data_IF_745582962352
#
_entry.id   IF_745582962352
#
_cell.length_a   1.000
_cell.length_b   1.000
_cell.length_c   1.000
_cell.angle_alpha   90.00
_cell.angle_beta   90.00
_cell.angle_gamma   90.00
#
_symmetry.space_group_name_H-M   'P 1'
#
loop_
_entity.id
_entity.type
_entity.pdbx_description
1 polymer ?
#
# COMPACT_ATOMS: atom_id res chain seq x y z
N UNK A 1 -62.45 45.76 -35.70
CA UNK A 1 -61.07 45.64 -35.02
C UNK A 1 -60.90 44.95 -34.06
N UNK A 2 -59.95 43.81 -33.35
CA UNK A 2 -59.54 43.06 -32.27
C UNK A 2 -60.27 42.88 -31.35
N UNK A 3 -60.80 41.43 -31.22
CA UNK A 3 -61.31 40.88 -30.14
C UNK A 3 -60.01 40.11 -29.44
N UNK A 4 -59.41 40.57 -28.43
CA UNK A 4 -58.29 40.14 -27.58
C UNK A 4 -58.56 38.51 -26.75
N UNK A 5 -58.20 37.40 -26.86
CA UNK A 5 -58.32 36.49 -26.21
C UNK A 5 -57.89 36.44 -24.76
N UNK A 6 -58.37 36.11 -23.77
CA UNK A 6 -57.29 35.77 -22.55
C UNK A 6 -56.83 34.41 -22.18
N UNK A 7 -55.40 34.11 -22.65
CA UNK A 7 -54.90 32.84 -22.40
C UNK A 7 -54.65 32.81 -21.01
N UNK A 8 -55.52 31.52 -20.41
CA UNK A 8 -54.86 30.69 -18.95
C UNK A 8 -54.18 30.55 -19.22
N UNK A 9 -53.21 30.97 -18.30
CA UNK A 9 -51.49 30.33 -17.62
C UNK A 9 -52.07 28.92 -16.66
N UNK A 10 -51.79 28.05 -16.79
CA UNK A 10 -51.83 26.70 -16.11
C UNK A 10 -50.64 26.18 -15.53
N UNK A 11 -50.44 26.34 -14.06
CA UNK A 11 -49.53 26.34 -13.12
C UNK A 11 -49.00 25.12 -12.77
N UNK A 12 -48.22 23.92 -13.57
CA UNK A 12 -47.78 23.06 -13.55
C UNK A 12 -46.76 23.06 -12.06
N UNK A 13 -46.71 23.03 -10.53
CA UNK A 13 -46.45 22.71 -9.84
C UNK A 13 -45.44 21.02 -9.80
N UNK A 14 -44.30 21.49 -9.70
CA UNK A 14 -42.98 20.98 -9.86
C UNK A 14 -43.36 20.12 -8.07
N UNK A 15 -43.26 18.84 -8.18
CA UNK A 15 -42.79 18.20 -6.98
C UNK A 15 -41.24 17.83 -7.20
N UNK A 16 -40.34 18.86 -6.62
CA UNK A 16 -38.87 18.88 -6.22
C UNK A 16 -39.32 17.34 -5.21
N UNK A 17 -39.19 16.47 -6.30
CA UNK A 17 -37.94 15.26 -4.64
C UNK A 17 -37.15 15.12 -4.47
N UNK A 18 -37.27 15.63 -3.01
CA UNK A 18 -36.27 15.86 -2.15
C UNK A 18 -35.26 14.42 -1.94
N UNK A 19 -34.06 14.60 -2.73
CA UNK A 19 -33.40 13.09 -2.56
C UNK A 19 -32.59 13.25 -1.43
N UNK A 20 -32.88 12.51 0.27
CA UNK A 20 -31.93 12.65 1.22
C UNK A 20 -30.57 11.99 0.64
N UNK A 21 -30.22 12.81 0.96
CA UNK A 21 -28.72 11.96 0.69
C UNK A 21 -27.80 11.75 2.08
N UNK A 22 -28.30 10.05 2.14
CA UNK A 22 -27.67 9.78 3.11
C UNK A 22 -25.91 9.74 3.07
N UNK A 23 -25.51 10.61 4.19
CA UNK A 23 -24.14 10.87 4.45
C UNK A 23 -23.73 9.92 5.00
N UNK A 24 -23.02 8.57 4.67
CA UNK A 24 -22.33 8.17 4.86
C UNK A 24 -20.73 8.90 5.75
N UNK A 25 -21.43 8.90 7.09
CA UNK A 25 -20.02 9.46 8.13
C UNK A 25 -19.48 8.37 8.12
N UNK A 26 -18.20 8.30 7.42
CA UNK A 26 -17.33 7.24 7.13
C UNK A 26 -16.38 7.61 8.46
N UNK A 27 -17.11 6.47 9.19
CA UNK A 27 -16.27 7.29 10.43
C UNK A 27 -15.51 5.68 11.11
N UNK A 28 -13.98 5.73 10.11
CA UNK A 28 -13.20 4.33 10.28
C UNK A 28 -12.85 4.29 12.36
N UNK A 29 -13.74 4.84 13.09
CA UNK A 29 -13.43 4.68 14.28
C UNK A 29 -13.41 2.96 14.82
N UNK A 30 -14.67 2.55 13.90
CA UNK A 30 -15.03 0.63 13.94
C UNK A 30 -13.49 0.36 13.30
N UNK A 31 -13.41 0.61 12.72
CA UNK A 31 -11.85 0.13 12.10
C UNK A 31 -10.26 0.01 12.80
N UNK A 32 -10.40 1.12 13.57
CA UNK A 32 -9.77 0.87 14.61
C UNK A 32 -9.67 -0.07 15.96
N UNK A 33 -11.01 0.52 16.05
CA UNK A 33 -12.03 -0.84 17.51
C UNK A 33 -11.07 -2.17 17.21
N UNK A 34 -11.86 -2.26 15.60
CA UNK A 34 -11.38 -4.12 14.90
C UNK A 34 -9.89 -4.30 15.11
N UNK A 35 -9.17 -3.62 14.66
CA UNK A 35 -7.67 -3.84 14.77
C UNK A 35 -7.73 -4.04 16.01
N UNK A 36 -7.66 -3.60 16.75
CA UNK A 36 -7.32 -3.53 18.14
C UNK A 36 -8.11 -4.82 18.93
N UNK A 37 -9.41 -4.79 18.92
CA UNK A 37 -10.04 -6.39 19.20
C UNK A 37 -9.38 -7.64 18.67
N UNK A 38 -9.26 -7.67 17.38
CA UNK A 38 -8.76 -8.50 16.29
C UNK A 38 -7.40 -8.94 17.17
N UNK A 39 -6.39 -7.94 17.88
CA UNK A 39 -5.11 -8.23 18.59
C UNK A 39 -4.14 -7.98 17.32
N UNK A 40 -4.15 -7.12 16.27
CA UNK A 40 -3.65 -7.02 15.18
C UNK A 40 -2.22 -6.30 15.95
N UNK A 41 -1.89 -5.31 16.69
CA UNK A 41 -1.48 -4.33 17.33
C UNK A 41 -0.33 -5.19 18.53
N UNK A 42 -0.26 -6.85 18.66
CA UNK A 42 0.11 -7.68 19.10
C UNK A 42 1.90 -7.61 18.18
N UNK A 43 1.42 -7.95 17.05
CA UNK A 43 2.41 -7.63 15.90
C UNK A 43 2.70 -6.88 14.92
N UNK A 44 1.79 -5.82 14.75
CA UNK A 44 1.59 -4.95 13.91
C UNK A 44 1.69 -3.11 14.88
N UNK A 45 2.63 -2.74 14.42
CA UNK A 45 2.80 -1.45 15.31
C UNK A 45 2.05 -0.44 14.08
N UNK A 46 1.45 0.61 14.41
CA UNK A 46 0.44 1.78 13.79
C UNK A 46 1.10 2.83 14.24
N UNK A 47 1.94 3.48 15.42
CA UNK A 47 2.16 4.19 15.78
C UNK A 47 3.47 4.24 14.75
N UNK A 48 4.15 5.80 14.50
CA UNK A 48 5.37 6.30 13.61
C UNK A 48 5.36 7.58 14.12
N UNK A 49 7.18 7.67 13.95
CA UNK A 49 7.77 7.24 13.03
C UNK A 49 8.25 5.71 13.66
N UNK A 50 9.03 5.19 12.91
CA UNK A 50 9.32 3.60 13.62
C UNK A 50 10.73 4.12 14.44
N UNK A 51 10.75 3.60 15.63
CA UNK A 51 11.51 3.73 16.89
C UNK A 51 12.44 2.87 17.39
N UNK A 52 13.10 1.96 16.27
CA UNK A 52 14.21 0.88 16.00
C UNK A 52 15.44 1.66 16.31
N UNK A 53 16.51 1.31 17.32
CA UNK A 53 17.72 1.91 17.76
C UNK A 53 18.72 0.20 17.03
N UNK A 54 18.52 -0.87 16.88
CA UNK A 54 19.78 -2.12 17.48
C UNK A 54 18.70 -3.24 16.82
N UNK A 55 19.93 -4.28 16.25
CA UNK A 55 18.86 -5.33 15.11
C UNK A 55 18.08 -6.35 16.26
N UNK A 56 18.46 -6.17 17.73
CA UNK A 56 17.86 -6.58 18.55
C UNK A 56 16.48 -5.97 18.70
N UNK A 57 16.02 -4.79 18.45
CA UNK A 57 14.77 -3.98 18.64
C UNK A 57 14.26 -5.05 17.61
N UNK A 58 14.83 -4.73 16.28
CA UNK A 58 13.94 -5.36 15.26
C UNK A 58 13.87 -6.51 14.89
N UNK A 59 14.84 -7.75 15.73
CA UNK A 59 14.27 -8.85 15.89
C UNK A 59 13.03 -9.42 16.72
N UNK A 60 12.82 -8.35 17.44
CA UNK A 60 11.25 -8.65 18.75
C UNK A 60 10.59 -8.65 17.87
N UNK A 61 10.19 -7.42 16.76
CA UNK A 61 9.65 -7.46 15.97
C UNK A 61 8.59 -8.35 15.58
N UNK A 62 7.34 -8.65 15.51
CA UNK A 62 6.55 -9.72 15.08
C UNK A 62 6.26 -9.53 13.59
N UNK A 63 5.38 -7.86 13.74
CA UNK A 63 5.25 -7.78 11.99
C UNK A 63 5.83 -6.78 11.28
N UNK A 64 5.53 -6.28 10.11
CA UNK A 64 6.09 -5.35 9.72
C UNK A 64 5.07 -4.12 9.97
N UNK A 65 5.57 -2.61 10.15
CA UNK A 65 4.53 -1.60 10.66
C UNK A 65 4.14 -1.37 9.02
N UNK A 66 3.23 -0.78 10.06
CA UNK A 66 1.70 -0.25 9.12
C UNK A 66 1.31 1.48 9.33
N UNK A 67 2.11 1.89 10.09
CA UNK A 67 1.30 3.86 10.30
C UNK A 67 1.72 4.63 9.01
N UNK A 68 2.29 4.06 8.39
CA UNK A 68 2.16 4.38 6.38
C UNK A 68 1.49 3.52 5.74
N UNK A 69 0.37 2.87 5.95
CA UNK A 69 -0.16 1.94 5.25
C UNK A 69 -0.90 2.65 4.17
N UNK A 70 -1.08 3.64 4.07
CA UNK A 70 -2.22 4.51 3.67
C UNK A 70 -1.27 4.92 2.36
N UNK A 71 -0.39 4.93 2.90
CA UNK A 71 1.05 5.71 1.66
C UNK A 71 0.98 4.39 0.68
N UNK A 72 1.12 3.31 1.50
CA UNK A 72 2.09 2.13 1.07
C UNK A 72 1.30 1.40 0.08
N UNK A 73 0.34 1.33 0.64
CA UNK A 73 -1.20 0.26 -0.24
C UNK A 73 -1.73 0.98 -1.04
N UNK A 74 -2.44 0.20 -2.16
CA UNK A 74 -3.61 -0.01 -2.72
C UNK A 74 -4.91 -0.24 -1.78
N UNK A 75 -5.69 0.71 -1.67
CA UNK A 75 -6.84 0.34 -0.65
C UNK A 75 -7.60 -0.75 -1.51
N UNK A 76 -8.11 -1.30 -2.62
CA UNK A 76 -8.47 -2.10 -3.16
C UNK A 76 -7.85 -3.81 -2.89
N UNK A 77 -6.93 -3.72 -3.03
CA UNK A 77 -5.62 -4.58 -2.68
C UNK A 77 -5.61 -5.39 -1.40
N UNK A 78 -5.51 -4.34 -0.38
CA UNK A 78 -5.86 -4.19 0.75
C UNK A 78 -6.84 -4.90 1.36
N UNK A 79 -8.12 -4.69 1.03
CA UNK A 79 -9.26 -5.01 1.66
C UNK A 79 -9.26 -6.40 0.88
N UNK A 80 -9.33 -6.98 -0.09
CA UNK A 80 -9.12 -7.91 -0.67
C UNK A 80 -8.20 -8.79 -0.07
N UNK A 81 -6.59 -8.25 -0.01
CA UNK A 81 -5.65 -9.01 0.83
C UNK A 81 -6.11 -9.47 2.37
N UNK A 82 -7.16 -8.55 3.33
CA UNK A 82 -7.45 -8.99 4.78
C UNK A 82 -8.61 -9.94 4.54
N UNK A 83 -9.19 -9.86 3.34
CA UNK A 83 -10.41 -11.19 3.21
C UNK A 83 -9.45 -12.17 3.22
N UNK A 84 -8.38 -12.52 2.28
CA UNK A 84 -7.80 -13.34 1.61
C UNK A 84 -6.65 -13.29 1.60
N UNK A 85 -6.09 -13.51 3.15
CA UNK A 85 -4.34 -13.39 2.99
C UNK A 85 -3.51 -13.96 2.15
N UNK A 86 -2.65 -14.21 1.49
CA UNK A 86 -1.53 -14.66 0.45
C UNK A 86 0.05 -14.48 1.48
N UNK A 87 0.42 -14.89 1.07
CA UNK A 87 2.31 -14.96 1.91
C UNK A 87 2.94 -14.07 0.45
N UNK A 88 3.10 -12.74 1.26
CA UNK A 88 4.74 -11.72 0.72
C UNK A 88 5.66 -12.11 0.96
N UNK A 89 5.84 -12.66 1.95
CA UNK A 89 7.12 -13.26 2.32
C UNK A 89 7.05 -14.71 2.38
N UNK A 90 8.11 -14.61 1.72
CA UNK A 90 8.73 -16.61 1.52
C UNK A 90 9.33 -17.20 2.97
N UNK A 91 10.26 -16.20 3.39
CA UNK A 91 10.53 -16.53 4.50
C UNK A 91 10.05 -16.01 5.99
N UNK A 92 10.16 -16.30 7.00
CA UNK A 92 9.73 -15.72 8.62
C UNK A 92 10.08 -14.76 8.61
N UNK A 93 9.42 -13.58 9.45
CA UNK A 93 9.63 -12.06 9.40
C UNK A 93 10.99 -12.16 10.00
N UNK A 94 11.77 -11.05 10.04
CA UNK A 94 13.11 -11.53 10.42
C UNK A 94 14.63 -12.82 10.13
N UNK A 95 13.85 -13.86 9.66
CA UNK A 95 14.81 -14.67 9.21
C UNK A 95 15.14 -14.44 7.98
N UNK A 96 16.19 -15.26 7.28
CA UNK A 96 16.82 -15.71 6.08
C UNK A 96 17.20 -16.96 6.00
N UNK A 97 16.58 -17.77 6.22
CA UNK A 97 17.12 -19.08 6.36
C UNK A 97 15.56 -20.00 6.48
N UNK A 98 14.49 -19.20 7.42
CA UNK A 98 13.05 -20.63 7.92
C UNK A 98 12.50 -19.76 6.84
N UNK A 99 11.59 -20.97 6.40
CA UNK A 99 10.50 -20.64 5.54
C UNK A 99 9.07 -19.92 6.28
N UNK A 100 8.88 -19.26 5.93
CA UNK A 100 7.74 -18.59 6.40
C UNK A 100 6.37 -19.90 6.37
N UNK A 101 6.01 -20.22 7.42
CA UNK A 101 4.56 -21.16 7.45
C UNK A 101 3.66 -20.16 8.41
N UNK A 102 3.79 -19.36 8.91
CA UNK A 102 2.64 -18.50 9.74
C UNK A 102 1.70 -17.85 8.88
N UNK A 103 0.41 -17.91 9.19
CA UNK A 103 -0.71 -18.31 9.06
C UNK A 103 -0.94 -16.50 9.31
N UNK A 104 -1.54 -15.56 8.19
CA UNK A 104 -1.71 -14.03 8.37
C UNK A 104 -3.67 -14.08 8.94
N UNK A 105 -4.03 -13.56 10.23
CA UNK A 105 -5.60 -13.93 10.46
C UNK A 105 -6.66 -13.40 9.25
N UNK A 106 -7.67 -13.77 8.69
CA UNK A 106 -8.46 -13.62 7.46
C UNK A 106 -9.56 -12.89 8.67
N UNK A 107 -10.06 -11.61 7.70
CA UNK A 107 -11.06 -11.11 8.40
C UNK A 107 -12.38 -11.04 7.18
N UNK A 108 -13.72 -10.97 8.02
CA UNK A 108 -14.67 -10.89 7.11
C UNK A 108 -14.84 -10.04 6.27
N UNK A 109 -15.66 -9.66 4.91
CA UNK A 109 -15.38 -8.64 3.54
C UNK A 109 -15.78 -7.39 4.56
N UNK A 110 -16.48 -7.37 5.65
CA UNK A 110 -17.04 -6.16 6.48
C UNK A 110 -16.06 -5.56 7.44
N UNK A 111 -15.39 -6.55 8.01
CA UNK A 111 -14.24 -6.01 9.26
C UNK A 111 -12.88 -5.55 8.01
N UNK A 112 -12.48 -6.27 6.69
CA UNK A 112 -11.57 -6.25 6.21
C UNK A 112 -11.87 -4.77 5.35
N UNK A 113 -13.13 -4.63 4.72
CA UNK A 113 -12.91 -2.93 4.22
C UNK A 113 -13.02 -2.10 5.57
N UNK A 114 -13.62 -2.02 7.00
CA UNK A 114 -13.28 -1.17 8.05
C UNK A 114 -11.83 -0.82 8.65
N UNK A 115 -10.59 -1.94 8.94
CA UNK A 115 -9.61 -2.01 9.46
C UNK A 115 -8.64 -1.66 7.87
N UNK A 116 -8.87 -1.65 6.83
CA UNK A 116 -8.35 -1.38 5.57
C UNK A 116 -8.48 0.19 5.47
N UNK A 117 -9.73 0.67 5.83
CA UNK A 117 -10.70 1.94 5.86
C UNK A 117 -9.36 2.74 7.41
N UNK A 118 -9.29 2.30 7.87
CA UNK A 118 -8.34 2.76 9.22
C UNK A 118 -6.74 3.03 9.10
N UNK A 119 -6.33 1.78 8.36
CA UNK A 119 -4.96 1.61 8.06
C UNK A 119 -4.68 2.69 6.46
N UNK A 120 -5.82 2.66 6.14
CA UNK A 120 -5.59 4.20 4.81
C UNK A 120 -5.23 5.39 5.44
N UNK A 121 -5.72 5.58 6.52
CA UNK A 121 -5.42 7.47 7.33
C UNK A 121 -4.56 7.64 7.82
N UNK A 122 -3.24 6.41 7.70
CA UNK A 122 -2.04 6.29 8.35
C UNK A 122 -1.22 6.31 7.32
N UNK A 123 -0.71 7.82 6.98
CA UNK A 123 0.39 8.69 6.15
C UNK A 123 1.65 8.77 6.23
N UNK A 124 2.53 8.49 5.55
CA UNK A 124 3.33 9.43 5.47
C UNK A 124 4.15 10.17 4.78
N UNK A 125 4.82 11.59 5.43
CA UNK A 125 5.01 12.79 4.34
C UNK A 125 5.99 12.75 3.03
N UNK A 126 6.45 11.54 3.47
CA UNK A 126 7.89 11.20 2.99
C UNK A 126 7.41 11.23 1.84
N UNK A 127 6.44 9.93 1.77
CA UNK A 127 5.92 9.32 0.70
C UNK A 127 4.70 10.11 -0.39
N UNK A 128 4.89 11.29 -0.03
CA UNK A 128 4.20 12.21 -1.21
C UNK A 128 4.17 12.43 -2.82
N UNK A 129 3.21 12.70 -3.42
CA UNK A 129 3.57 12.60 -5.01
C UNK A 129 5.20 12.98 -5.50
N UNK A 130 5.54 12.20 -6.11
CA UNK A 130 6.89 12.46 -6.58
C UNK A 130 7.33 12.24 -7.97
N UNK A 131 6.39 12.17 -8.88
CA UNK A 131 6.23 12.18 -10.31
C UNK A 131 6.66 10.54 -10.77
N UNK A 132 6.70 9.03 -10.10
CA UNK A 132 6.64 7.87 -10.14
C UNK A 132 5.71 7.60 -11.55
N UNK A 133 5.99 7.47 -12.58
CA UNK A 133 5.56 6.63 -13.47
C UNK A 133 5.72 5.43 -13.18
N UNK A 134 4.06 4.38 -12.75
CA UNK A 134 3.98 3.31 -12.82
C UNK A 134 4.33 2.29 -14.23
N UNK A 135 5.44 1.94 -14.63
CA UNK A 135 5.45 1.27 -16.26
C UNK A 135 6.86 0.23 -15.97
N UNK A 136 6.61 -0.82 -16.71
CA UNK A 136 7.89 -1.88 -16.81
C UNK A 136 8.51 -1.80 -17.97
N UNK A 137 9.30 -0.80 -17.67
CA UNK A 137 10.40 -0.58 -19.10
C UNK A 137 11.23 -1.43 -18.70
N UNK A 138 11.92 -1.71 -20.24
CA UNK A 138 13.44 -2.37 -20.29
C UNK A 138 14.55 -1.90 -19.78
N UNK A 139 14.79 -0.64 -18.65
CA UNK A 139 15.63 0.62 -18.32
C UNK A 139 15.28 -0.01 -16.65
N UNK A 140 13.86 -0.15 -16.31
CA UNK A 140 13.70 -0.33 -15.48
C UNK A 140 14.06 -1.59 -14.71
N UNK A 141 13.50 -2.25 -15.99
CA UNK A 141 14.18 -4.28 -15.59
C UNK A 141 15.62 -3.90 -15.62
N UNK A 142 16.73 -3.49 -16.20
CA UNK A 142 18.03 -3.58 -16.03
C UNK A 142 18.36 -3.11 -14.88
N UNK A 143 17.98 -1.65 -14.58
CA UNK A 143 18.14 -1.14 -12.91
C UNK A 143 18.35 -2.25 -12.39
N UNK A 144 16.63 -2.39 -12.32
CA UNK A 144 16.08 -3.22 -10.91
C UNK A 144 17.43 -4.70 -10.97
N UNK A 145 17.00 -5.43 -11.78
CA UNK A 145 17.60 -6.92 -11.77
C UNK A 145 19.12 -7.16 -11.91
N UNK A 146 20.16 -5.90 -13.03
CA UNK A 146 21.54 -6.27 -12.97
C UNK A 146 22.40 -5.05 -12.48
N UNK A 147 22.12 -3.77 -12.57
CA UNK A 147 22.68 -2.57 -12.40
C UNK A 147 22.92 -2.45 -10.82
N UNK A 148 21.66 -2.85 -10.09
CA UNK A 148 21.31 -2.50 -8.37
C UNK A 148 20.89 -4.25 -8.07
N UNK A 149 21.06 -5.44 -8.51
CA UNK A 149 20.75 -6.45 -8.03
C UNK A 149 19.68 -6.72 -7.35
N UNK A 150 18.95 -5.84 -7.32
CA UNK A 150 17.30 -5.62 -6.13
C UNK A 150 16.95 -7.35 -6.62
N UNK A 151 17.19 -8.03 -7.84
CA UNK A 151 16.59 -9.56 -7.91
C UNK A 151 17.32 -10.54 -6.76
N UNK A 152 18.73 -10.01 -6.38
CA UNK A 152 19.34 -11.29 -5.70
C UNK A 152 18.57 -11.03 -4.15
N UNK A 153 17.82 -10.32 -3.98
CA UNK A 153 17.05 -10.79 -2.53
C UNK A 153 14.88 -10.63 -2.80
N UNK A 154 14.80 -10.04 -4.18
CA UNK A 154 13.81 -9.92 -4.23
C UNK A 154 13.33 -10.92 -5.59
N UNK A 155 12.03 -11.50 -5.34
CA UNK A 155 11.48 -12.07 -6.69
C UNK A 155 10.95 -11.02 -7.42
N UNK A 156 10.85 -11.47 -8.66
CA UNK A 156 9.86 -10.52 -9.64
C UNK A 156 9.73 -11.10 -10.54
N UNK A 157 8.39 -10.84 -11.38
CA UNK A 157 7.97 -11.72 -12.74
C UNK A 157 8.70 -11.70 -13.87
N UNK A 158 8.55 -12.75 -14.92
CA UNK A 158 9.78 -12.39 -15.57
C UNK A 158 9.16 -13.50 -16.74
N UNK A 159 7.73 -13.00 -17.40
CA UNK A 159 7.28 -13.65 -18.37
C UNK A 159 6.46 -13.90 -17.88
N UNK A 160 6.08 -15.92 -17.68
CA UNK A 160 5.45 -16.69 -16.75
C UNK A 160 6.24 -16.86 -15.63
N UNK A 161 7.42 -16.68 -15.71
CA UNK A 161 7.77 -17.20 -14.49
C UNK A 161 8.23 -16.03 -13.74
N UNK A 162 8.16 -16.56 -12.41
CA UNK A 162 9.38 -16.20 -11.10
C UNK A 162 10.75 -15.87 -11.16
N UNK A 163 11.45 -14.85 -10.83
CA UNK A 163 12.91 -15.25 -10.68
C UNK A 163 12.93 -14.44 -9.46
N UNK A 164 14.31 -14.22 -9.03
CA UNK A 164 15.00 -13.43 -7.75
C UNK A 164 14.98 -14.58 -6.66
N UNK A 165 15.61 -13.64 -5.87
CA UNK A 165 15.61 -14.25 -4.20
C UNK A 165 14.32 -14.11 -3.49
N UNK A 166 14.74 -15.11 -1.99
CA UNK A 166 13.34 -14.85 -1.23
C UNK A 166 13.78 -14.48 0.06
N UNK A 167 15.02 -14.04 0.04
CA UNK A 167 15.09 -13.18 1.38
C UNK A 167 14.26 -11.51 1.52
N UNK A 168 14.01 -11.28 0.34
CA UNK A 168 12.97 -10.14 0.39
C UNK A 168 11.73 -10.44 0.20
N UNK A 169 10.65 -9.41 0.36
CA UNK A 169 9.31 -9.56 0.14
C UNK A 169 9.22 -9.89 -1.58
N UNK A 170 8.15 -10.52 -1.96
CA UNK A 170 8.18 -10.90 -3.15
C UNK A 170 7.37 -9.93 -3.76
N UNK A 171 7.90 -9.15 -5.10
CA UNK A 171 7.64 -8.32 -5.53
C UNK A 171 7.19 -8.38 -7.01
N UNK A 172 6.33 -9.83 -7.27
CA UNK A 172 6.15 -10.57 -8.49
C UNK A 172 4.63 -9.78 -8.85
N UNK A 173 3.96 -9.31 -7.72
CA UNK A 173 2.52 -8.58 -8.06
C UNK A 173 2.34 -7.34 -7.51
N UNK A 174 3.90 -6.89 -7.03
CA UNK A 174 3.80 -5.26 -6.74
C UNK A 174 3.01 -4.44 -6.63
N UNK A 175 2.79 -4.17 -7.94
CA UNK A 175 1.86 -3.29 -8.91
C UNK A 175 -0.10 -3.44 -8.54
N UNK A 176 0.02 -4.64 -7.96
CA UNK A 176 -1.27 -4.71 -7.29
C UNK A 176 -1.26 -3.82 -5.76
N UNK A 177 -0.68 -4.03 -4.93
CA UNK A 177 -0.03 -3.58 -3.66
C UNK A 177 0.36 -2.24 -3.35
N UNK A 178 1.40 -2.26 -4.40
CA UNK A 178 1.99 -0.84 -3.67
C UNK A 178 1.78 0.53 -4.90
N UNK A 179 1.80 1.27 -3.95
CA UNK A 179 1.62 2.64 -4.51
C UNK A 179 3.51 3.32 -5.17
N UNK A 180 3.71 3.03 -6.29
CA UNK A 180 5.17 3.95 -6.63
C UNK A 180 5.87 4.79 -6.20
N UNK A 181 5.22 5.69 -5.57
CA UNK A 181 5.59 7.06 -4.95
C UNK A 181 6.39 6.61 -3.21
N UNK A 182 5.63 5.61 -2.99
CA UNK A 182 6.39 5.19 -1.19
C UNK A 182 7.04 4.50 -1.81
N UNK A 183 7.10 3.57 -3.26
CA UNK A 183 8.49 2.66 -3.69
C UNK A 183 9.71 3.47 -3.61
N UNK A 184 9.35 4.92 -4.35
CA UNK A 184 10.32 5.88 -4.56
C UNK A 184 10.70 6.48 -3.07
N UNK A 185 9.97 6.35 -2.23
CA UNK A 185 10.27 7.04 -0.69
C UNK A 185 11.26 6.49 0.11
N UNK A 186 10.41 4.88 -0.06
CA UNK A 186 11.13 4.18 0.54
C UNK A 186 12.85 4.21 0.40
N UNK A 187 13.32 4.03 -0.52
CA UNK A 187 15.12 3.58 -1.21
C UNK A 187 15.30 5.25 -1.19
N UNK A 188 15.04 6.64 -0.99
CA UNK A 188 15.29 8.08 -0.67
C UNK A 188 15.22 8.25 0.87
N UNK A 189 14.51 7.33 1.14
CA UNK A 189 14.24 7.96 2.87
C UNK A 189 14.10 6.90 3.91
N UNK A 190 15.00 5.22 3.51
CA UNK A 190 14.72 4.00 4.20
C UNK A 190 14.66 3.77 5.50
N UNK A 191 15.22 5.30 6.35
CA UNK A 191 15.32 5.36 7.55
C UNK A 191 14.68 6.18 8.75
N UNK A 192 13.80 6.84 8.37
CA UNK A 192 12.24 6.49 8.41
C UNK A 192 11.56 5.76 8.39
N UNK A 193 11.27 4.68 7.85
CA UNK A 193 10.23 4.10 7.19
C UNK A 193 10.91 2.58 8.18
N UNK A 194 12.13 2.15 8.50
CA UNK A 194 12.75 1.26 8.43
C UNK A 194 14.35 1.62 9.39
N UNK A 195 14.90 2.36 9.88
CA UNK A 195 15.98 2.69 10.62
C UNK A 195 16.77 0.89 10.77
N UNK A 196 16.32 0.23 11.19
CA UNK A 196 17.35 -0.97 11.08
C UNK A 196 16.64 -1.90 10.22
N UNK A 197 17.69 -2.06 9.31
CA UNK A 197 17.35 -3.08 7.96
C UNK A 197 18.26 -3.79 7.14
N UNK A 198 17.94 -4.68 6.66
CA UNK A 198 18.73 -5.53 5.95
C UNK A 198 18.50 -5.20 4.69
N UNK A 199 18.31 -4.33 4.08
CA UNK A 199 17.93 -3.72 2.26
C UNK A 199 18.82 -2.61 2.32
N UNK A 200 19.93 -2.46 1.38
CA UNK A 200 21.13 -1.58 1.68
C UNK A 200 20.42 -0.07 1.30
N UNK A 201 21.16 1.18 2.30
CA UNK A 201 20.94 1.89 1.61
C UNK A 201 21.29 2.31 -0.01
N UNK A 202 20.36 3.24 -0.90
CA UNK A 202 21.00 3.43 -2.01
C UNK A 202 20.87 4.84 -2.19
N UNK A 203 20.87 5.78 -1.31
CA UNK A 203 20.78 7.31 -1.37
C UNK A 203 22.83 8.00 -1.41
N UNK A 204 22.69 8.59 -2.44
CA UNK A 204 23.83 8.63 -2.93
C UNK A 204 24.42 7.37 -3.83
N UNK A 205 24.08 6.49 -4.24
CA UNK A 205 24.21 5.45 -5.53
C UNK A 205 23.68 5.43 -6.48
N UNK A 206 22.51 5.69 -6.12
CA UNK A 206 21.20 5.75 -7.01
C UNK A 206 20.62 6.97 -7.41
N UNK A 207 21.01 7.65 -8.19
CA UNK A 207 20.15 8.94 -8.67
C UNK A 207 18.57 9.02 -9.00
N UNK A 208 18.32 10.42 -9.15
CA UNK A 208 16.73 10.21 -8.25
C UNK A 208 15.69 9.84 -9.63
N UNK A 209 16.48 9.94 -11.09
CA UNK A 209 15.30 10.14 -12.01
C UNK A 209 15.91 8.26 -11.94
N UNK A 210 16.53 7.28 -11.30
CA UNK A 210 16.77 5.91 -11.83
C UNK A 210 15.96 5.22 -10.61
N UNK A 211 16.11 5.90 -9.55
CA UNK A 211 15.55 5.45 -8.52
C UNK A 211 13.67 5.86 -8.43
N UNK A 212 13.18 6.89 -8.94
CA UNK A 212 11.85 7.39 -9.82
C UNK A 212 11.83 5.58 -10.75
N UNK A 213 12.21 5.50 -11.43
CA UNK A 213 12.35 4.38 -12.76
C UNK A 213 12.39 2.94 -12.28
N UNK A 214 13.48 2.76 -11.15
CA UNK A 214 12.92 1.45 -10.03
C UNK A 214 11.80 0.86 -9.68
N UNK A 215 11.37 2.44 -9.17
CA UNK A 215 9.81 2.57 -8.35
C UNK A 215 8.76 1.97 -9.21
N UNK A 216 9.08 2.42 -10.25
CA UNK A 216 7.78 2.35 -10.87
C UNK A 216 8.11 1.40 -11.71
N UNK A 217 9.04 0.53 -11.98
CA UNK A 217 9.12 -0.70 -12.00
C UNK A 217 8.55 -1.90 -11.34
N UNK A 218 8.81 -1.75 -9.81
CA UNK A 218 8.69 -2.43 -8.89
C UNK A 218 6.86 -2.25 -9.16
N UNK A 219 5.73 -1.07 -9.15
CA UNK A 219 4.74 -0.62 -8.99
C UNK A 219 4.02 -0.68 -9.95
N UNK A 220 5.20 -1.43 -11.20
CA UNK A 220 4.22 -2.03 -12.58
C UNK A 220 4.24 -3.19 -12.81
N UNK A 221 4.68 -4.45 -11.81
CA UNK A 221 4.51 -5.97 -11.48
C UNK A 221 3.01 -6.36 -11.05
N UNK A 222 2.56 -7.07 -12.18
CA UNK A 222 1.49 -7.83 -11.81
C UNK A 222 0.89 -8.94 -12.65
#
# INVERSE_FOLDING_TARGET
MNVSKAGRLTVLLGLTAFVVGVSWNLSYADGKGIFTSKNCGSCHQTEGPATEKTFDDQLKKKGPELWYSGSKFKKEWLVEWLEKPTTIRLLKYNSVTEKNTEKHPALSKSEAGEVAGYLMTLTAKEAAAAGVTEASTPMGKNLFQKKYGCVGCHSVKAGAQKVGGVSGPDLSEAGKRLNGNWVYAYLKEPKVFKPVKRMPVFVGIINDNEMKTVAGFVAAQK
#
